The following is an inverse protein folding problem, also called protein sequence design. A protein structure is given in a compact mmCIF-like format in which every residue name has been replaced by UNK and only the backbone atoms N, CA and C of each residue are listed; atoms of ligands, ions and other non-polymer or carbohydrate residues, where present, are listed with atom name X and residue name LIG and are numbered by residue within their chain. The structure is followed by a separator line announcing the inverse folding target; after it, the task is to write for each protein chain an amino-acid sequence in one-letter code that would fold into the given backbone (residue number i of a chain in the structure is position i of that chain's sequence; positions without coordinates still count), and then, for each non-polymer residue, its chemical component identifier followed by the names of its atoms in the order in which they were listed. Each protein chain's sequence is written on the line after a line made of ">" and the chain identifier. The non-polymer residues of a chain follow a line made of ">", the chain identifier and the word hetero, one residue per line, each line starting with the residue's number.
data_IF_811441965718
#
_entry.id   IF_811441965718
#
_cell.length_a   1.000
_cell.length_b   1.000
_cell.length_c   1.000
_cell.angle_alpha   90.00
_cell.angle_beta   90.00
_cell.angle_gamma   90.00
#
_symmetry.space_group_name_H-M   'P 1'
#
loop_
_entity.id
_entity.type
_entity.pdbx_description
1 polymer ?
#
# COMPACT_ATOMS: atom_id res chain seq x y z
N UNK A 1 19.33 30.35 -5.27
CA UNK A 1 18.12 30.44 -5.75
C UNK A 1 17.12 29.20 -5.62
N UNK A 2 15.94 29.95 -5.76
CA UNK A 2 15.38 28.60 -5.18
C UNK A 2 14.15 28.33 -5.90
N UNK A 3 13.91 27.30 -6.32
CA UNK A 3 12.32 27.34 -7.13
C UNK A 3 11.37 26.50 -6.50
N UNK A 4 10.14 27.71 -6.90
CA UNK A 4 9.07 27.03 -6.47
C UNK A 4 8.92 25.67 -7.18
N UNK A 5 8.66 24.80 -6.12
CA UNK A 5 7.77 23.41 -6.50
C UNK A 5 7.15 23.71 -6.44
N UNK A 6 5.85 23.25 -7.53
CA UNK A 6 4.63 23.70 -8.14
C UNK A 6 3.77 22.69 -7.31
N UNK A 7 2.98 22.90 -7.04
CA UNK A 7 1.65 22.26 -5.68
C UNK A 7 0.66 21.89 -7.29
N UNK A 8 0.95 21.15 -7.49
CA UNK A 8 0.02 20.04 -8.68
C UNK A 8 -1.18 19.81 -8.15
N UNK A 9 -2.08 20.89 -7.82
CA UNK A 9 -3.27 20.93 -7.65
C UNK A 9 -4.26 19.87 -8.86
N UNK A 10 -4.69 18.24 -8.66
CA UNK A 10 -5.32 17.72 -9.62
C UNK A 10 -6.39 18.16 -9.25
N UNK A 11 -7.25 18.67 -10.00
CA UNK A 11 -8.76 19.31 -10.08
C UNK A 11 -9.29 18.20 -10.76
N UNK A 12 -9.84 17.07 -9.68
CA UNK A 12 -10.46 15.95 -9.94
C UNK A 12 -12.23 16.98 -10.34
N UNK A 13 -12.10 16.62 -11.73
CA UNK A 13 -13.56 16.97 -12.83
C UNK A 13 -14.49 16.18 -11.99
N UNK A 14 -15.25 16.58 -11.04
CA UNK A 14 -16.89 16.05 -10.41
C UNK A 14 -17.56 16.05 -11.48
N UNK A 15 -17.50 15.44 -12.64
CA UNK A 15 -18.80 14.55 -13.14
C UNK A 15 -19.37 13.59 -12.31
N UNK A 16 -20.49 14.10 -11.95
CA UNK A 16 -20.88 13.39 -11.36
C UNK A 16 -21.83 11.84 -12.12
N UNK A 17 -20.97 11.06 -12.02
CA UNK A 17 -21.14 9.36 -12.70
C UNK A 17 -22.26 8.96 -11.97
N UNK A 18 -23.42 9.37 -13.02
CA UNK A 18 -24.49 8.23 -12.46
C UNK A 18 -23.94 6.74 -12.00
N UNK A 19 -24.11 6.74 -10.79
CA UNK A 19 -23.65 5.58 -10.34
C UNK A 19 -25.29 4.50 -10.32
N UNK A 20 -24.93 3.87 -11.49
CA UNK A 20 -26.03 2.87 -12.44
C UNK A 20 -25.29 1.42 -11.23
N UNK A 21 -26.57 1.52 -10.71
CA UNK A 21 -26.18 0.29 -9.98
C UNK A 21 -26.59 -1.20 -10.61
N UNK A 22 -25.31 -0.89 -11.03
CA UNK A 22 -24.76 -2.84 -11.68
C UNK A 22 -24.88 -3.52 -10.25
N UNK A 23 -26.21 -4.39 -10.30
CA UNK A 23 -25.85 -5.88 -9.32
C UNK A 23 -24.94 -6.24 -9.78
N UNK A 24 -23.98 -6.13 -7.77
CA UNK A 24 -22.13 -6.92 -8.13
C UNK A 24 -22.60 -8.20 -8.56
N UNK A 25 -23.19 -8.99 -9.83
CA UNK A 25 -23.31 -10.15 -9.86
C UNK A 25 -21.89 -10.58 -10.52
N UNK A 26 -20.94 -10.04 -11.05
CA UNK A 26 -19.78 -10.74 -11.70
C UNK A 26 -18.64 -9.84 -11.41
N UNK A 27 -18.37 -9.04 -10.07
CA UNK A 27 -16.86 -8.77 -10.18
C UNK A 27 -16.52 -9.63 -8.73
N UNK A 28 -15.12 -11.08 -9.72
CA UNK A 28 -14.90 -11.94 -9.15
C UNK A 28 -13.17 -11.17 -8.77
N UNK A 29 -12.56 -10.14 -7.78
CA UNK A 29 -11.11 -10.09 -7.90
C UNK A 29 -10.48 -11.29 -7.58
N UNK A 30 -10.31 -12.26 -7.00
CA UNK A 30 -9.65 -13.35 -7.06
C UNK A 30 -9.69 -14.18 -8.55
N UNK A 31 -10.51 -13.93 -9.48
CA UNK A 31 -10.32 -14.52 -10.35
C UNK A 31 -9.41 -14.04 -11.76
N UNK A 32 -9.00 -12.66 -10.94
CA UNK A 32 -8.14 -11.85 -11.74
C UNK A 32 -6.68 -12.17 -11.52
N UNK A 33 -5.47 -12.65 -12.61
CA UNK A 33 -4.09 -13.04 -11.91
C UNK A 33 -3.41 -11.91 -10.82
N UNK A 34 -3.00 -12.29 -10.05
CA UNK A 34 -1.71 -11.36 -9.01
C UNK A 34 -0.57 -10.93 -10.28
N UNK A 35 0.02 -9.74 -10.32
CA UNK A 35 0.95 -9.12 -11.30
C UNK A 35 2.27 -8.91 -10.48
N UNK A 36 2.89 -9.50 -9.84
CA UNK A 36 4.07 -8.74 -9.23
C UNK A 36 5.12 -8.19 -10.08
N UNK A 37 5.22 -8.48 -11.25
CA UNK A 37 5.72 -7.48 -12.04
C UNK A 37 5.20 -6.65 -12.24
N UNK A 38 4.25 -6.41 -12.16
CA UNK A 38 3.56 -4.80 -12.91
C UNK A 38 3.36 -4.45 -11.49
N UNK A 39 3.14 -5.14 -10.53
CA UNK A 39 2.88 -4.22 -9.21
C UNK A 39 3.73 -4.95 -8.00
N UNK A 40 5.36 -4.62 -8.02
CA UNK A 40 6.41 -5.57 -7.17
C UNK A 40 6.40 -4.83 -5.90
N UNK A 41 5.28 -4.20 -5.14
CA UNK A 41 5.43 -3.43 -4.10
C UNK A 41 3.47 -3.96 -3.09
N UNK A 42 3.94 -4.09 -2.10
CA UNK A 42 2.59 -4.29 -1.26
C UNK A 42 2.03 -3.25 -1.22
N UNK A 43 0.65 -3.05 -1.84
CA UNK A 43 -0.07 -1.75 -1.92
C UNK A 43 -0.93 -1.62 -0.31
N UNK A 44 -0.79 -0.33 0.44
CA UNK A 44 -0.42 0.15 1.38
C UNK A 44 -1.90 0.73 1.81
N UNK A 45 -2.93 0.02 2.69
CA UNK A 45 -3.95 1.53 3.22
C UNK A 45 -3.60 1.89 3.93
N UNK A 46 -3.28 2.95 4.75
CA UNK A 46 -3.35 4.35 5.96
C UNK A 46 -3.76 5.58 6.26
N UNK A 47 -3.84 6.31 6.92
CA UNK A 47 -4.38 7.36 7.78
C UNK A 47 -5.84 7.52 7.97
N UNK A 48 -6.29 6.34 8.27
CA UNK A 48 -7.92 6.59 7.88
C UNK A 48 -8.74 7.39 8.90
N UNK A 49 -9.55 7.72 8.22
CA UNK A 49 -10.94 8.23 9.46
C UNK A 49 -11.85 7.92 9.23
N UNK A 50 -12.94 8.34 9.83
CA UNK A 50 -14.30 7.62 10.11
C UNK A 50 -14.98 7.44 8.74
N UNK A 51 -14.80 8.66 7.19
CA UNK A 51 -14.96 8.39 6.05
C UNK A 51 -14.21 8.55 4.91
N UNK A 52 -12.57 8.32 5.08
CA UNK A 52 -11.60 8.09 4.18
C UNK A 52 -10.75 7.23 4.53
N UNK A 53 -10.01 6.46 3.77
CA UNK A 53 -8.58 5.83 3.68
C UNK A 53 -7.53 6.84 2.72
N UNK A 54 -6.10 6.44 3.08
CA UNK A 54 -5.09 6.98 1.67
C UNK A 54 -4.78 5.28 1.55
N UNK A 55 -4.95 5.43 0.15
CA UNK A 55 -3.91 3.89 -0.43
C UNK A 55 -2.74 4.53 -1.62
N UNK A 56 -2.02 3.75 -0.85
CA UNK A 56 -0.49 4.22 -1.55
C UNK A 56 -0.17 2.54 -2.03
N UNK A 57 0.43 2.94 -3.26
CA UNK A 57 1.08 1.90 -4.04
C UNK A 57 2.15 2.08 -5.33
N UNK A 58 2.28 1.20 -6.07
CA UNK A 58 3.50 1.15 -6.85
C UNK A 58 3.32 0.55 -8.73
N UNK A 59 3.36 1.15 -9.51
CA UNK A 59 2.70 0.59 -10.48
C UNK A 59 4.43 0.72 -11.45
N UNK A 60 5.22 -0.41 -11.79
CA UNK A 60 6.39 -0.95 -12.19
C UNK A 60 6.64 -0.17 -13.53
N UNK A 61 5.64 0.30 -14.94
CA UNK A 61 6.13 0.30 -15.67
C UNK A 61 4.96 1.75 -15.88
N UNK A 62 4.85 2.03 -14.96
CA UNK A 62 3.75 4.09 -14.96
C UNK A 62 2.89 3.61 -15.74
N UNK A 63 2.04 2.61 -15.83
CA UNK A 63 0.92 2.44 -16.49
C UNK A 63 -0.14 3.23 -16.20
N UNK A 64 -0.99 3.61 -17.01
CA UNK A 64 -2.51 3.89 -16.24
C UNK A 64 -3.51 2.41 -15.41
N UNK A 65 -3.58 2.77 -14.51
CA UNK A 65 -4.63 1.33 -13.59
C UNK A 65 -5.88 1.83 -13.17
N UNK A 66 -6.58 0.77 -12.86
CA UNK A 66 -7.95 1.08 -12.37
C UNK A 66 -8.28 1.18 -10.56
N UNK A 67 -8.48 1.89 -10.02
CA UNK A 67 -8.54 1.44 -8.32
C UNK A 67 -9.61 1.17 -8.56
N UNK A 68 -10.06 -0.13 -7.74
CA UNK A 68 -11.30 -0.69 -7.28
C UNK A 68 -11.36 -0.75 -5.74
N UNK A 69 -12.47 -0.59 -4.68
CA UNK A 69 -12.23 -0.86 -3.31
C UNK A 69 -14.05 -1.06 -3.14
N UNK A 70 -14.65 -2.26 -2.88
CA UNK A 70 -15.63 -2.79 -2.57
C UNK A 70 -16.08 -3.15 -1.05
N UNK A 71 -16.87 -3.96 -0.59
CA UNK A 71 -17.38 -4.46 -0.04
C UNK A 71 -18.20 -5.34 0.00
N UNK A 72 -19.48 -6.15 1.11
CA UNK A 72 -20.33 -7.19 1.01
C UNK A 72 -21.20 -6.59 -0.23
N UNK A 73 -21.73 -5.34 0.13
CA UNK A 73 -22.73 -4.85 -0.75
C UNK A 73 -22.22 -4.73 -2.56
N UNK A 74 -21.01 -4.19 -2.43
CA UNK A 74 -20.39 -4.18 -4.28
C UNK A 74 -19.32 -3.35 -4.25
N UNK A 75 -19.09 -3.10 -5.35
CA UNK A 75 -17.71 -1.64 -5.67
C UNK A 75 -18.55 -0.40 -5.13
N UNK A 76 -17.69 -0.09 -4.28
CA UNK A 76 -17.95 1.67 -3.84
C UNK A 76 -16.77 2.44 -4.94
N UNK A 77 -15.61 2.03 -5.26
CA UNK A 77 -15.09 2.81 -5.78
C UNK A 77 -14.42 2.09 -7.12
N UNK A 78 -15.07 2.89 -8.63
CA UNK A 78 -14.07 2.24 -9.71
C UNK A 78 -13.64 3.75 -10.25
N UNK A 79 -12.68 3.68 -10.17
CA UNK A 79 -11.51 5.36 -10.72
C UNK A 79 -10.26 4.39 -11.31
N UNK A 80 -10.25 5.16 -12.67
CA UNK A 80 -8.77 5.35 -13.21
C UNK A 80 -7.78 6.23 -12.41
N UNK A 81 -6.53 5.74 -12.56
CA UNK A 81 -5.18 6.51 -11.82
C UNK A 81 -4.63 6.53 -12.89
N UNK A 82 -4.11 8.02 -13.15
CA UNK A 82 -3.09 8.24 -14.14
C UNK A 82 -1.65 8.26 -13.43
N UNK A 83 -0.78 7.83 -15.23
CA UNK A 83 0.86 7.64 -14.29
C UNK A 83 1.16 8.81 -13.17
N UNK A 84 1.94 8.54 -12.85
CA UNK A 84 2.49 9.31 -11.68
C UNK A 84 4.07 10.30 -12.24
N UNK A 85 4.58 9.51 -12.84
CA UNK A 85 5.75 9.57 -13.36
C UNK A 85 6.92 9.06 -12.61
N UNK A 86 6.68 8.32 -11.38
CA UNK A 86 7.72 7.65 -10.75
C UNK A 86 7.18 6.19 -10.27
N UNK A 87 5.96 5.68 -10.96
CA UNK A 87 5.02 4.65 -10.31
C UNK A 87 4.49 4.68 -8.89
N UNK A 88 5.14 5.67 -8.46
CA UNK A 88 4.41 6.02 -6.43
C UNK A 88 3.22 6.81 -6.98
N UNK A 89 2.05 5.43 -6.35
CA UNK A 89 1.03 6.39 -6.30
C UNK A 89 0.41 6.98 -4.84
N UNK A 90 -0.40 7.87 -4.78
CA UNK A 90 -1.25 7.99 -3.15
C UNK A 90 -2.75 8.46 -3.39
N UNK A 91 -3.65 7.61 -3.44
CA UNK A 91 -4.52 8.00 -3.32
C UNK A 91 -5.86 8.20 -2.56
N UNK A 92 -6.53 9.30 -2.63
CA UNK A 92 -7.57 9.88 -1.43
C UNK A 92 -8.74 8.81 -1.34
N UNK A 93 -9.41 8.34 -0.39
CA UNK A 93 -10.75 7.49 -0.81
C UNK A 93 -11.69 8.49 -0.10
N UNK A 94 -12.60 9.30 -0.26
CA UNK A 94 -13.58 9.87 0.65
C UNK A 94 -14.99 9.10 0.36
N UNK A 95 -15.49 9.82 1.24
CA UNK A 95 -17.39 9.25 1.49
C UNK A 95 -17.50 8.04 1.75
N UNK A 96 -16.85 7.00 2.73
CA UNK A 96 -16.83 5.86 2.81
C UNK A 96 -17.35 6.03 4.32
N UNK A 97 -18.10 4.57 4.40
CA UNK A 97 -19.06 4.26 5.80
C UNK A 97 -17.98 4.17 7.23
N UNK A 98 -18.19 5.17 7.90
CA UNK A 98 -17.55 4.49 8.95
C UNK A 98 -17.40 2.94 9.60
N UNK A 99 -16.31 2.15 10.73
CA UNK A 99 -16.42 1.26 11.23
C UNK A 99 -16.63 0.16 9.99
N UNK A 100 -16.29 0.54 9.05
CA UNK A 100 -17.01 -0.46 7.46
C UNK A 100 -15.46 -1.40 7.20
N UNK A 101 -15.73 -2.60 7.14
CA UNK A 101 -14.05 -3.12 6.19
C UNK A 101 -14.41 -3.28 5.18
N UNK A 102 -13.72 -2.69 4.08
CA UNK A 102 -13.67 -2.69 2.55
C UNK A 102 -12.30 -3.45 2.10
N UNK A 103 -12.43 -4.18 0.85
CA UNK A 103 -10.90 -4.66 -0.03
C UNK A 103 -10.88 -3.81 -1.01
N UNK A 104 -9.53 -3.45 -1.64
CA UNK A 104 -8.68 -2.68 -2.64
C UNK A 104 -8.03 -3.44 -3.24
N UNK A 105 -8.10 -3.43 -4.46
CA UNK A 105 -7.01 -3.29 -5.23
C UNK A 105 -6.64 -2.43 -6.64
N UNK A 106 -5.65 -2.61 -6.96
CA UNK A 106 -5.30 -1.55 -8.30
C UNK A 106 -5.55 -2.59 -9.24
N UNK A 107 -6.13 -2.29 -10.84
CA UNK A 107 -5.95 -3.49 -12.05
C UNK A 107 -5.37 -2.67 -13.10
N UNK A 108 -4.50 -3.44 -14.22
CA UNK A 108 -4.57 -3.00 -15.43
C UNK A 108 -5.44 -3.40 -16.12
N UNK A 109 -6.11 -2.77 -16.89
CA UNK A 109 -7.54 -2.28 -18.09
C UNK A 109 -8.29 -1.70 -17.44
N UNK A 110 -9.57 -1.78 -17.50
CA UNK A 110 -10.46 -1.37 -17.08
C UNK A 110 -11.68 -2.58 -17.41
N UNK A 111 -12.76 -2.35 -16.39
CA UNK A 111 -13.59 -3.49 -16.48
C UNK A 111 -14.93 -3.01 -17.80
N UNK A 112 -15.36 -4.64 -17.80
CA UNK A 112 -14.78 -5.94 -17.05
C UNK A 112 -13.69 -6.71 -17.75
N UNK A 113 -13.20 -5.95 -18.46
CA UNK A 113 -11.42 -7.11 -19.14
C UNK A 113 -10.41 -6.43 -18.15
N UNK A 114 -10.35 -6.71 -16.86
CA UNK A 114 -8.96 -6.38 -16.43
C UNK A 114 -8.24 -7.38 -16.95
N UNK A 115 -6.75 -7.26 -16.94
CA UNK A 115 -5.73 -8.07 -17.01
C UNK A 115 -5.03 -8.81 -15.81
N UNK A 116 -4.99 -8.18 -15.18
CA UNK A 116 -3.53 -8.24 -13.72
C UNK A 116 -4.49 -7.62 -12.80
N UNK A 117 -3.79 -7.78 -11.77
CA UNK A 117 -3.93 -6.79 -10.29
C UNK A 117 -3.27 -6.77 -9.38
N UNK A 118 -2.73 -6.07 -8.65
CA UNK A 118 -1.97 -6.06 -7.39
C UNK A 118 -2.25 -7.01 -6.80
N UNK A 119 -1.97 -6.82 -5.36
CA UNK A 119 -2.59 -7.89 -3.89
C UNK A 119 -3.56 -7.53 -3.38
N UNK A 120 -4.69 -7.95 -3.42
CA UNK A 120 -5.85 -7.75 -2.82
C UNK A 120 -5.66 -7.38 -0.80
N UNK A 121 -5.33 -5.89 -0.79
CA UNK A 121 -5.70 -5.30 0.89
C UNK A 121 -6.82 -5.36 1.06
N UNK A 122 -6.95 -5.19 2.74
CA UNK A 122 -8.16 -4.74 3.03
C UNK A 122 -7.63 -3.74 4.13
N UNK A 123 -8.88 -2.67 4.08
CA UNK A 123 -8.98 -1.92 5.45
C UNK A 123 -9.91 -1.43 5.95
N UNK A 124 -10.23 -1.39 7.55
CA UNK A 124 -11.07 -0.93 8.29
C UNK A 124 -11.50 0.89 8.58
N UNK A 125 -11.98 1.46 7.74
CA UNK A 125 -12.35 2.82 8.15
C UNK A 125 -12.51 2.87 9.72
N UNK A 126 -11.95 4.10 10.32
CA UNK A 126 -12.28 4.79 11.38
C UNK A 126 -14.09 4.42 12.24
N UNK A 127 -13.87 4.04 13.17
CA UNK A 127 -15.72 3.76 14.32
C UNK A 127 -15.87 5.48 13.96
N UNK A 128 -17.11 5.63 13.89
CA UNK A 128 -18.11 7.34 13.77
C UNK A 128 -17.28 7.44 15.35
N UNK A 129 -17.16 9.05 15.55
CA UNK A 129 -16.50 9.94 16.28
C UNK A 129 -17.18 9.59 17.84
N UNK A 130 -18.41 9.16 17.86
CA UNK A 130 -19.39 9.18 18.87
C UNK A 130 -19.58 7.42 19.28
N UNK A 131 -19.04 6.69 18.54
CA UNK A 131 -19.07 5.01 18.58
C UNK A 131 -18.30 4.67 19.90
N UNK A 132 -18.49 3.76 20.58
CA UNK A 132 -17.73 3.45 21.65
C UNK A 132 -17.89 1.76 21.10
N UNK A 133 -17.05 1.60 20.46
CA UNK A 133 -16.40 0.16 20.04
C UNK A 133 -14.63 -0.06 20.56
N UNK A 134 -14.77 -1.52 21.23
CA UNK A 134 -13.16 -2.03 21.35
C UNK A 134 -12.91 -1.53 20.07
N UNK A 135 -11.10 -1.22 20.00
CA UNK A 135 -10.26 -1.37 18.43
C UNK A 135 -9.11 -2.39 19.45
N UNK A 136 -8.65 -3.35 18.41
CA UNK A 136 -7.48 -3.91 18.36
C UNK A 136 -6.22 -3.01 17.56
N UNK A 137 -5.29 -2.77 18.10
CA UNK A 137 -3.96 -1.86 17.48
C UNK A 137 -2.77 -2.78 17.86
N UNK A 138 -2.05 -3.32 16.56
CA UNK A 138 -0.21 -3.83 16.93
C UNK A 138 0.63 -2.55 16.66
N UNK A 139 1.41 -2.26 17.77
CA UNK A 139 2.30 -1.18 17.82
C UNK A 139 3.54 -1.90 17.44
N UNK A 140 4.21 -0.99 16.37
CA UNK A 140 5.53 -1.71 15.69
C UNK A 140 6.57 -0.51 15.88
N UNK A 141 7.58 -0.72 16.10
CA UNK A 141 8.61 0.07 15.97
C UNK A 141 10.08 -0.81 15.69
N UNK A 142 11.25 -0.17 15.12
CA UNK A 142 12.73 -1.10 15.22
C UNK A 142 12.41 -2.21 14.74
N UNK A 143 11.00 -2.35 13.87
CA UNK A 143 11.33 -3.82 13.03
C UNK A 143 12.64 -4.79 12.33
N UNK A 144 13.27 -4.16 11.79
CA UNK A 144 14.41 -4.12 10.87
C UNK A 144 15.51 -4.51 11.63
N UNK A 145 15.42 -4.39 13.27
CA UNK A 145 16.95 -4.04 13.86
C UNK A 145 17.16 -5.32 13.89
N UNK A 146 18.57 -5.11 13.46
CA UNK A 146 19.33 -6.58 14.00
C UNK A 146 19.59 -8.08 12.51
N UNK A 147 18.69 -7.07 11.47
CA UNK A 147 18.65 -8.13 10.27
C UNK A 147 19.65 -7.35 9.48
N UNK A 148 21.28 -7.92 9.51
CA UNK A 148 22.14 -7.79 8.41
C UNK A 148 21.33 -7.31 6.60
N UNK A 149 21.29 -6.48 6.65
CA UNK A 149 20.81 -5.65 5.23
C UNK A 149 21.91 -5.73 4.44
N UNK A 150 23.28 -5.61 4.99
CA UNK A 150 24.46 -5.72 3.99
C UNK A 150 24.31 -7.51 3.68
N UNK A 151 24.59 -8.71 4.16
CA UNK A 151 23.92 -9.69 3.21
C UNK A 151 23.54 -9.63 2.32
N UNK A 152 21.84 -9.36 1.95
CA UNK A 152 20.94 -9.08 1.02
C UNK A 152 21.06 -8.23 0.14
N UNK A 153 21.74 -6.59 0.64
CA UNK A 153 22.37 -5.72 -0.27
C UNK A 153 23.09 -5.59 -1.05
N UNK A 154 23.72 -6.38 -1.68
CA UNK A 154 24.65 -6.46 -2.73
C UNK A 154 24.66 -6.31 -4.53
N UNK A 155 24.78 -4.66 -4.72
CA UNK A 155 24.04 -4.52 -5.62
C UNK A 155 24.37 -4.97 -7.45
N UNK A 156 25.38 -6.10 -7.05
CA UNK A 156 26.05 -6.81 -8.32
C UNK A 156 25.75 -8.01 -8.52
N UNK A 157 24.33 -7.95 -8.97
CA UNK A 157 23.59 -9.13 -9.20
C UNK A 157 22.49 -9.66 -8.80
N UNK A 158 21.72 -8.83 -7.73
CA UNK A 158 20.17 -9.49 -7.11
C UNK A 158 19.31 -8.62 -8.37
N UNK A 159 19.28 -9.52 -9.23
CA UNK A 159 18.10 -9.20 -10.55
C UNK A 159 16.94 -9.59 -9.16
N UNK A 160 15.96 -8.64 -9.13
CA UNK A 160 14.88 -8.83 -8.11
C UNK A 160 14.55 -9.00 -6.48
N UNK A 161 13.96 -8.85 -5.71
CA UNK A 161 13.40 -9.57 -4.49
C UNK A 161 13.54 -10.93 -4.65
N UNK A 162 14.55 -11.62 -3.87
CA UNK A 162 14.74 -13.13 -3.27
C UNK A 162 14.12 -13.43 -3.79
N UNK A 163 13.81 -14.67 -4.39
CA UNK A 163 13.11 -15.93 -4.41
C UNK A 163 12.62 -16.45 -3.09
N UNK A 164 13.51 -16.01 -1.95
CA UNK A 164 12.69 -16.42 -0.88
C UNK A 164 12.80 -14.86 -0.33
N UNK A 165 11.73 -14.01 0.24
CA UNK A 165 11.73 -12.50 0.38
C UNK A 165 11.87 -12.76 2.04
N UNK A 166 12.66 -11.96 2.64
CA UNK A 166 12.87 -11.94 4.23
C UNK A 166 11.34 -11.78 4.85
N UNK A 167 10.79 -12.84 5.84
CA UNK A 167 9.78 -13.19 7.13
C UNK A 167 10.13 -12.55 7.98
N UNK A 168 9.52 -11.49 8.43
CA UNK A 168 9.79 -11.27 10.02
C UNK A 168 8.50 -11.77 11.07
N UNK A 169 9.00 -12.76 11.53
CA UNK A 169 8.54 -13.53 12.78
C UNK A 169 7.05 -12.81 13.36
N UNK A 170 7.23 -11.39 13.80
CA UNK A 170 6.64 -10.21 14.50
C UNK A 170 5.20 -9.99 13.31
N UNK A 171 5.48 -10.04 12.28
CA UNK A 171 4.76 -9.70 11.24
C UNK A 171 3.95 -11.00 11.25
N UNK A 172 4.04 -12.53 11.11
CA UNK A 172 3.60 -13.53 11.45
C UNK A 172 2.69 -13.77 12.15
N UNK A 173 3.27 -13.08 13.48
CA UNK A 173 2.05 -13.36 14.55
C UNK A 173 1.05 -12.27 14.57
N UNK A 174 1.26 -11.08 13.97
CA UNK A 174 0.27 -9.99 13.88
C UNK A 174 -0.59 -10.25 13.13
N UNK A 175 -0.49 -10.80 11.97
CA UNK A 175 -1.75 -11.25 10.95
C UNK A 175 -2.26 -12.46 11.59
N UNK A 176 -2.07 -12.98 12.77
CA UNK A 176 -2.98 -14.29 13.43
C UNK A 176 -4.41 -13.23 14.37
N UNK A 177 -4.27 -11.75 14.47
CA UNK A 177 -4.97 -11.04 15.30
C UNK A 177 -5.72 -10.46 13.88
N UNK A 178 -7.10 -9.96 14.62
CA UNK A 178 -7.86 -9.41 13.55
C UNK A 178 -8.03 -7.66 14.04
N UNK A 179 -6.68 -7.65 13.56
CA UNK A 179 -6.21 -5.93 13.96
C UNK A 179 -7.30 -4.84 13.19
N UNK A 180 -7.96 -3.73 13.77
CA UNK A 180 -7.94 -2.91 13.04
C UNK A 180 -7.27 -1.25 12.75
N UNK A 181 -6.05 -1.68 13.69
CA UNK A 181 -5.12 -0.84 13.16
C UNK A 181 -3.97 -1.32 13.06
N UNK A 182 -2.74 -0.77 11.83
CA UNK A 182 -1.21 -0.88 12.74
C UNK A 182 -0.37 0.60 12.59
N UNK A 183 -0.02 0.37 13.80
CA UNK A 183 0.82 1.86 13.76
C UNK A 183 2.25 1.00 14.34
N UNK A 184 2.92 2.28 13.50
CA UNK A 184 4.38 2.01 13.26
C UNK A 184 5.08 3.13 13.74
N UNK A 185 6.11 3.19 14.55
CA UNK A 185 6.77 3.98 15.56
C UNK A 185 8.21 4.54 14.95
N UNK A 186 8.23 4.17 13.60
CA UNK A 186 9.70 4.41 12.86
C UNK A 186 10.72 3.16 13.17
N UNK A 187 11.69 3.28 12.53
CA UNK A 187 12.76 2.22 12.18
C UNK A 187 12.54 1.16 11.65
N UNK A 188 11.35 1.57 10.28
CA UNK A 188 11.16 0.20 9.91
C UNK A 188 11.87 -0.49 8.95
N UNK A 189 12.69 0.26 8.88
CA UNK A 189 13.70 -0.62 7.71
C UNK A 189 15.24 -0.72 8.03
N UNK A 190 15.76 0.40 8.45
CA UNK A 190 17.20 0.56 8.62
C UNK A 190 18.18 0.85 7.66
N UNK A 191 17.53 1.74 6.54
CA UNK A 191 18.00 2.19 5.92
C UNK A 191 18.90 3.04 5.32
N UNK A 192 19.09 3.80 6.46
CA UNK A 192 20.66 5.09 5.90
C UNK A 192 21.52 4.19 6.15
N UNK A 193 21.86 2.70 7.07
CA UNK A 193 22.88 1.95 5.89
C UNK A 193 23.05 1.76 4.81
N UNK A 194 22.06 1.58 4.25
CA UNK A 194 21.79 1.91 2.51
C UNK A 194 22.89 2.66 2.17
N UNK A 195 22.34 3.91 2.30
CA UNK A 195 22.80 5.63 2.43
C UNK A 195 24.25 5.75 2.85
N UNK A 196 24.08 4.48 3.69
CA UNK A 196 25.65 5.29 4.12
C UNK A 196 27.24 4.62 3.39
N UNK A 197 26.79 3.39 2.70
CA UNK A 197 27.95 3.15 1.94
C UNK A 197 28.39 3.52 0.89
N UNK A 198 29.69 3.26 0.61
CA UNK A 198 30.78 4.30 -1.21
C UNK A 198 29.36 4.34 -2.11
N UNK A 199 28.53 3.46 -1.99
CA UNK A 199 27.49 3.63 -3.65
C UNK A 199 26.37 3.48 -2.97
N UNK A 200 26.32 4.43 -1.86
CA UNK A 200 24.37 5.02 -1.46
C UNK A 200 24.14 6.01 -2.45
N UNK A 201 22.79 5.64 -2.95
CA UNK A 201 22.24 6.36 -3.86
C UNK A 201 20.48 6.41 -3.89
N UNK A 202 19.86 6.98 -4.10
CA UNK A 202 18.50 7.62 -4.25
C UNK A 202 17.68 6.07 -4.63
N UNK A 203 18.10 5.50 -5.72
CA UNK A 203 17.93 4.37 -6.33
C UNK A 203 18.39 3.27 -5.84
N UNK A 204 19.20 3.08 -4.84
CA UNK A 204 19.79 1.74 -4.02
C UNK A 204 18.98 1.74 -2.87
N UNK A 205 18.53 2.81 -2.07
CA UNK A 205 17.49 3.29 -0.96
C UNK A 205 15.93 2.40 -1.53
N UNK A 206 16.04 3.03 -2.94
CA UNK A 206 14.24 2.72 -2.93
C UNK A 206 14.21 1.06 -3.69
N UNK A 207 15.38 0.47 -4.12
CA UNK A 207 15.24 -0.81 -4.22
C UNK A 207 15.32 -1.32 -2.62
N UNK A 208 16.02 -1.27 -1.95
CA UNK A 208 15.90 -1.75 -0.29
C UNK A 208 15.02 -2.00 -0.23
N UNK A 209 13.93 -0.63 -0.03
CA UNK A 209 12.70 -0.65 -0.16
C UNK A 209 11.90 -1.70 -0.53
N UNK A 210 12.30 -2.62 -1.86
CA UNK A 210 11.23 -3.21 -2.43
C UNK A 210 11.63 -4.66 -1.95
N UNK A 211 12.59 -4.84 -1.05
CA UNK A 211 12.96 -6.57 -0.70
C UNK A 211 12.11 -6.47 0.29
N UNK A 212 11.24 -5.39 1.54
CA UNK A 212 10.43 -5.63 2.66
C UNK A 212 8.92 -5.48 1.94
N UNK A 213 8.49 -4.96 0.50
CA UNK A 213 7.38 -4.86 -0.09
C UNK A 213 7.10 -6.27 -0.60
N UNK A 214 8.38 -6.88 -0.63
CA UNK A 214 8.53 -8.11 -1.28
C UNK A 214 8.10 -9.46 -0.35
N UNK A 215 8.64 -9.11 0.60
CA UNK A 215 8.24 -10.43 2.24
C UNK A 215 7.56 -9.61 3.10
N UNK A 216 8.02 -9.71 4.43
CA UNK A 216 6.92 -9.52 5.46
C UNK A 216 5.99 -8.73 5.48
N UNK A 217 6.12 -7.39 4.65
CA UNK A 217 5.26 -6.28 4.34
C UNK A 217 4.01 -6.88 3.43
N UNK A 218 4.00 -7.68 2.69
CA UNK A 218 2.71 -8.47 1.84
C UNK A 218 2.06 -9.27 3.20
N UNK A 219 2.81 -9.70 4.14
CA UNK A 219 1.87 -10.62 5.01
C UNK A 219 1.40 -10.10 6.13
N UNK A 220 1.66 -8.67 6.18
CA UNK A 220 0.69 -7.84 7.06
C UNK A 220 -0.15 -6.69 6.87
N UNK A 221 0.87 -5.77 6.03
CA UNK A 221 0.29 -4.32 5.57
C UNK A 221 -0.69 -4.15 4.80
N UNK A 222 -1.43 -5.16 4.00
CA UNK A 222 -2.33 -5.88 3.15
C UNK A 222 -3.68 -5.92 4.15
N UNK A 223 -3.26 -6.14 5.92
CA UNK A 223 -4.48 -6.75 6.10
C UNK A 223 -5.20 -5.74 6.97
N UNK A 224 -4.73 -4.53 7.48
CA UNK A 224 -5.00 -3.44 8.19
C UNK A 224 -4.55 -2.30 7.99
N UNK A 225 -4.83 -1.27 8.29
CA UNK A 225 -4.41 0.07 8.08
C UNK A 225 -3.73 0.76 8.77
N UNK A 226 -2.26 1.50 8.14
CA UNK A 226 -1.17 2.01 8.89
C UNK A 226 -1.28 3.55 9.04
N UNK A 227 -0.58 3.48 10.18
CA UNK A 227 -0.38 4.78 10.54
C UNK A 227 0.81 4.54 11.06
N UNK A 228 1.96 5.58 10.24
CA UNK A 228 3.28 5.82 10.43
C UNK A 228 3.96 6.70 10.34
N UNK A 229 5.12 7.37 11.77
CA UNK A 229 6.16 8.17 11.70
C UNK A 229 6.80 7.32 11.82
N UNK A 230 8.09 8.61 11.25
CA UNK A 230 9.51 8.46 11.10
C UNK A 230 10.29 8.11 12.58
N UNK A 231 11.45 7.56 12.69
CA UNK A 231 12.23 7.79 13.57
C UNK A 231 13.85 8.19 13.34
N UNK A 232 14.82 7.81 13.87
CA UNK A 232 16.28 8.36 13.66
C UNK A 232 17.04 7.71 12.06
N UNK A 233 16.11 5.92 11.93
CA UNK A 233 16.72 5.22 10.78
C UNK A 233 16.05 5.40 9.21
N UNK A 234 15.57 6.52 9.28
CA UNK A 234 14.69 6.93 7.85
C UNK A 234 15.65 7.73 7.27
N UNK A 235 16.47 8.00 7.66
CA UNK A 235 17.20 9.73 7.11
C UNK A 235 18.56 9.77 7.10
#
# INVERSE_FOLDING_TARGET
>A
MFTRRGVMVLLASLVPGLLVGCKAEDFDPEAIPESVARFPRTPIAGDMTSTRVVLAFYVADDSPVTLRMWNEEGVVVDEAVDPSGDGFHKVFVDDLTPGTTYHYAVFSGAAPDFEDRSLIGQVRTAPAEDALVPVTIALLACVGQGTVLPDYYLPEGSAAPTAEPFQWEVYTHAREHDLDVLIHLGDQAYLDFVWHTADGTYDAYLNAWGYYHGGGYRDLYPLAGLYATWDDHEV
#
